data_IF_690207852384
#
_entry.id   IF_690207852384
#
_cell.length_a   1.000
_cell.length_b   1.000
_cell.length_c   1.000
_cell.angle_alpha   90.00
_cell.angle_beta   90.00
_cell.angle_gamma   90.00
#
_symmetry.space_group_name_H-M   'P 1'
#
loop_
_entity.id
_entity.type
_entity.pdbx_description
1 polymer ?
#
# COMPACT_ATOMS: atom_id res chain seq x y z
N UNK A 1 19.74 13.67 24.80
CA UNK A 1 19.72 13.63 23.54
C UNK A 1 18.51 12.85 23.12
N UNK A 2 18.45 13.37 22.30
CA UNK A 2 17.52 12.35 20.87
C UNK A 2 18.07 12.30 19.69
N UNK A 3 19.40 11.53 19.96
CA UNK A 3 20.01 11.12 18.90
C UNK A 3 20.01 9.68 17.83
N UNK A 4 19.10 8.75 18.74
CA UNK A 4 19.15 7.68 18.44
C UNK A 4 18.28 6.79 17.19
N UNK A 5 17.14 8.45 16.43
CA UNK A 5 16.09 7.60 16.15
C UNK A 5 16.24 7.17 14.81
N UNK A 6 17.65 7.40 14.04
CA UNK A 6 18.38 7.10 13.21
C UNK A 6 18.83 5.96 13.19
N UNK A 7 19.83 5.66 14.30
CA UNK A 7 20.61 5.23 14.37
C UNK A 7 19.57 3.52 14.68
N UNK A 8 18.63 3.63 15.60
CA UNK A 8 17.22 2.24 15.42
C UNK A 8 16.81 2.01 14.61
N UNK A 9 16.14 2.69 13.51
CA UNK A 9 15.65 2.61 12.33
C UNK A 9 16.62 2.18 11.16
N UNK A 10 18.10 1.98 11.34
CA UNK A 10 19.44 1.38 10.52
C UNK A 10 19.35 0.18 11.22
N UNK A 11 19.49 -0.14 12.42
CA UNK A 11 19.83 -1.11 13.00
C UNK A 11 18.88 -2.28 13.35
N UNK A 12 17.09 -2.00 12.78
CA UNK A 12 15.94 -3.14 12.65
C UNK A 12 15.77 -3.43 11.12
N UNK A 13 16.85 -2.70 9.89
CA UNK A 13 16.73 -2.99 8.58
C UNK A 13 17.36 -4.44 8.82
N UNK A 14 16.90 -5.34 7.55
CA UNK A 14 17.34 -6.85 7.25
C UNK A 14 17.79 -7.10 6.02
N UNK A 15 17.19 -6.86 4.55
CA UNK A 15 17.25 -6.94 3.49
C UNK A 15 16.40 -5.57 2.78
N UNK A 16 15.71 -4.36 3.32
CA UNK A 16 15.51 -3.25 3.30
C UNK A 16 17.05 -2.49 2.73
N UNK A 17 16.52 -1.98 1.62
CA UNK A 17 18.01 -0.87 1.05
C UNK A 17 17.98 0.41 1.53
N UNK A 18 17.45 0.82 2.38
CA UNK A 18 17.19 2.12 2.90
C UNK A 18 16.16 1.83 4.53
N UNK A 19 16.95 2.87 4.83
CA UNK A 19 15.45 2.83 6.57
C UNK A 19 14.29 3.82 6.31
N UNK A 20 13.55 3.23 7.14
CA UNK A 20 12.03 4.17 6.82
C UNK A 20 11.93 4.61 8.17
N UNK A 21 11.37 5.98 7.54
CA UNK A 21 10.97 6.78 8.78
C UNK A 21 10.38 8.09 8.86
N UNK A 22 9.47 8.45 9.61
CA UNK A 22 8.62 9.46 10.06
C UNK A 22 8.24 10.14 10.60
N UNK A 23 8.09 11.47 10.60
CA UNK A 23 7.58 12.49 11.08
C UNK A 23 6.76 13.18 11.19
N UNK A 24 5.20 13.27 11.69
CA UNK A 24 4.08 13.90 11.76
C UNK A 24 3.47 14.72 12.43
N UNK A 25 3.76 16.11 12.33
CA UNK A 25 3.44 17.10 13.41
C UNK A 25 1.69 17.51 13.37
N UNK A 26 2.03 16.99 14.58
CA UNK A 26 -0.11 17.63 14.44
C UNK A 26 -0.14 19.10 15.63
N UNK A 27 -1.87 19.05 16.01
CA UNK A 27 -1.76 20.25 16.91
C UNK A 27 -1.24 19.77 18.02
N UNK A 28 -0.07 20.31 18.39
CA UNK A 28 0.54 20.79 19.67
C UNK A 28 1.44 18.97 20.08
N UNK A 29 1.66 17.93 19.24
CA UNK A 29 1.79 17.69 19.57
C UNK A 29 2.67 16.55 17.99
N UNK A 30 3.58 15.62 18.17
CA UNK A 30 4.29 14.63 17.13
C UNK A 30 3.96 13.64 17.24
N UNK A 31 4.04 12.43 15.77
CA UNK A 31 4.23 11.41 16.09
C UNK A 31 5.23 10.65 14.86
N UNK A 32 5.99 10.05 15.11
CA UNK A 32 6.99 9.93 14.82
C UNK A 32 7.33 8.15 14.36
N UNK A 33 7.93 7.62 13.38
CA UNK A 33 8.25 6.03 13.64
C UNK A 33 9.32 5.88 12.93
N UNK A 34 9.49 4.36 12.40
CA UNK A 34 10.76 3.74 12.07
C UNK A 34 9.47 2.25 11.40
N UNK A 35 9.77 1.95 10.34
CA UNK A 35 9.78 0.49 9.40
C UNK A 35 10.74 -0.36 8.96
N UNK A 36 10.29 -1.35 9.21
CA UNK A 36 11.32 -2.17 8.48
C UNK A 36 10.57 -3.21 7.62
N UNK A 37 10.74 -3.91 6.10
CA UNK A 37 10.18 -4.94 5.54
C UNK A 37 10.23 -4.97 4.39
N UNK A 38 10.81 -5.44 3.29
CA UNK A 38 11.20 -5.36 2.02
C UNK A 38 10.41 -6.47 0.86
N UNK A 39 10.35 -7.54 1.51
CA UNK A 39 10.03 -9.18 0.88
C UNK A 39 8.85 -9.46 2.10
N UNK A 40 7.76 -10.43 1.63
CA UNK A 40 7.30 -11.12 2.87
C UNK A 40 6.04 -10.04 3.11
N UNK A 41 5.50 -9.39 1.94
CA UNK A 41 4.70 -8.18 2.80
C UNK A 41 3.30 -8.03 2.19
N UNK A 42 2.26 -9.31 3.04
CA UNK A 42 0.82 -9.01 2.70
C UNK A 42 0.30 -9.24 3.91
N UNK A 43 0.33 -8.45 4.59
CA UNK A 43 -0.10 -7.72 6.17
C UNK A 43 -1.55 -8.59 6.27
N UNK A 44 -1.75 -9.48 6.70
CA UNK A 44 -2.86 -10.23 7.66
C UNK A 44 -1.80 -11.10 8.54
N UNK A 45 -0.60 -10.52 8.77
CA UNK A 45 0.76 -11.59 9.33
C UNK A 45 1.57 -11.09 8.35
N UNK A 46 2.53 -10.65 8.07
CA UNK A 46 3.83 -10.38 7.40
C UNK A 46 5.39 -10.34 7.90
N UNK A 47 6.63 -10.46 7.55
CA UNK A 47 7.85 -9.84 8.57
C UNK A 47 7.70 -8.80 8.59
N UNK A 48 6.95 -7.98 8.78
CA UNK A 48 7.06 -6.79 9.20
C UNK A 48 7.60 -6.07 10.75
N UNK A 49 8.81 -5.14 10.95
CA UNK A 49 7.84 -4.35 12.19
C UNK A 49 7.98 -3.02 11.94
N UNK A 50 6.92 -2.46 12.86
CA UNK A 50 6.85 -1.16 13.00
C UNK A 50 6.82 -0.09 14.09
N UNK A 51 7.03 0.60 14.46
CA UNK A 51 7.35 1.47 16.10
C UNK A 51 7.19 2.42 16.04
N UNK A 52 5.77 3.38 16.54
CA UNK A 52 5.66 4.75 16.20
C UNK A 52 5.37 5.14 17.73
N UNK A 53 5.68 6.33 17.78
CA UNK A 53 5.91 6.96 19.10
C UNK A 53 5.47 8.11 19.24
N UNK A 54 4.15 8.72 20.13
CA UNK A 54 4.17 10.05 19.86
C UNK A 54 4.56 10.85 21.96
N UNK A 55 3.94 12.05 21.46
CA UNK A 55 4.64 12.80 22.49
C UNK A 55 2.99 13.29 23.44
N UNK A 56 2.22 13.14 22.47
CA UNK A 56 0.55 13.29 23.35
C UNK A 56 0.38 12.42 23.95
N UNK A 57 -0.74 13.00 25.00
CA UNK A 57 -1.31 12.18 26.46
C UNK A 57 -2.25 11.85 26.07
N UNK A 58 -2.55 10.43 25.69
CA UNK A 58 -3.95 9.82 25.44
C UNK A 58 -3.93 8.69 26.26
N UNK A 59 -5.13 7.84 26.81
CA UNK A 59 -5.21 6.68 27.32
C UNK A 59 -5.10 5.24 26.39
N UNK A 60 -4.36 4.26 27.06
CA UNK A 60 -4.61 3.28 25.92
C UNK A 60 -5.94 2.71 24.82
N UNK A 61 -7.07 2.80 25.32
CA UNK A 61 -8.22 2.48 24.65
C UNK A 61 -7.36 3.51 23.41
N UNK A 62 -7.57 4.98 23.40
CA UNK A 62 -7.51 5.68 22.02
C UNK A 62 -5.93 5.24 21.76
N UNK A 63 -5.13 5.00 22.02
CA UNK A 63 -4.06 4.64 20.82
C UNK A 63 -4.58 3.44 20.31
N UNK A 64 -5.05 2.37 21.02
CA UNK A 64 -4.92 1.04 20.19
C UNK A 64 -6.08 1.26 19.11
N UNK A 65 -7.35 2.37 19.23
CA UNK A 65 -8.26 2.89 18.25
C UNK A 65 -7.30 3.14 17.48
N UNK A 66 -6.67 4.39 17.70
CA UNK A 66 -5.81 5.28 16.53
C UNK A 66 -4.94 4.10 15.63
N UNK A 67 -4.08 3.55 16.15
CA UNK A 67 -3.63 2.16 15.74
C UNK A 67 -4.33 0.89 15.14
N UNK A 68 -5.39 1.08 15.31
CA UNK A 68 -6.26 -0.14 14.36
C UNK A 68 -6.33 0.57 13.07
N UNK A 69 -7.25 1.59 13.13
CA UNK A 69 -7.31 3.11 12.08
C UNK A 69 -6.05 2.90 11.20
N UNK A 70 -4.99 3.27 11.13
CA UNK A 70 -4.17 3.78 10.97
C UNK A 70 -3.89 2.34 10.18
N UNK A 71 -3.39 1.14 11.04
CA UNK A 71 -2.93 -0.48 10.13
C UNK A 71 -3.90 -0.45 8.92
N UNK A 72 -5.22 -0.69 9.51
CA UNK A 72 -6.19 -0.87 8.66
C UNK A 72 -6.64 -0.41 6.86
N UNK A 73 -5.95 1.09 7.35
CA UNK A 73 -5.58 1.92 6.04
C UNK A 73 -4.26 1.89 5.39
N UNK A 74 -3.69 1.31 6.36
CA UNK A 74 -1.93 1.61 5.20
C UNK A 74 -1.34 -0.20 5.19
N UNK A 75 -0.68 -0.81 6.51
CA UNK A 75 -0.21 -1.79 6.20
C UNK A 75 -1.29 -3.01 5.61
N UNK A 76 -2.25 -3.06 6.21
CA UNK A 76 -3.27 -3.97 5.80
C UNK A 76 -3.52 -3.93 4.21
N UNK A 77 -3.39 -2.58 3.42
CA UNK A 77 -3.75 -2.46 1.76
C UNK A 77 -2.30 -2.64 1.73
N UNK A 78 -1.40 -2.72 1.64
CA UNK A 78 0.40 -3.57 1.19
C UNK A 78 0.05 -4.84 0.57
N UNK A 79 0.17 -4.90 -0.37
CA UNK A 79 0.68 -6.50 -1.00
C UNK A 79 2.26 -6.72 -2.07
N UNK A 80 3.11 -6.88 -1.44
CA UNK A 80 4.37 -6.65 -2.51
C UNK A 80 4.72 -8.17 -3.12
N UNK A 81 4.29 -9.29 -2.76
CA UNK A 81 4.63 -10.52 -2.95
C UNK A 81 3.36 -11.63 -2.60
N UNK A 82 2.16 -11.02 -2.38
CA UNK A 82 0.92 -12.57 -1.59
C UNK A 82 1.47 -13.18 -0.41
N UNK A 83 2.66 -13.10 -0.23
CA UNK A 83 2.93 -14.19 0.88
C UNK A 83 3.18 -13.44 2.35
N UNK A 84 2.12 -13.92 3.28
CA UNK A 84 2.03 -13.78 4.69
C UNK A 84 3.28 -14.51 5.38
N UNK A 85 3.81 -13.18 6.69
CA UNK A 85 4.67 -14.00 7.35
C UNK A 85 3.98 -14.24 8.94
N UNK A 86 4.85 -14.77 10.07
CA UNK A 86 4.47 -15.36 11.17
C UNK A 86 4.33 -14.13 12.12
N UNK A 87 5.19 -12.90 11.93
CA UNK A 87 5.82 -12.25 12.79
C UNK A 87 5.63 -10.83 12.55
N UNK A 88 4.57 -10.37 12.18
CA UNK A 88 4.27 -8.84 12.15
C UNK A 88 3.78 -8.29 13.13
N UNK A 89 4.70 -7.24 13.73
CA UNK A 89 4.25 -6.31 14.53
C UNK A 89 4.32 -4.97 14.38
N UNK A 90 3.18 -4.03 14.59
CA UNK A 90 3.00 -2.87 15.28
C UNK A 90 3.13 -2.10 16.65
N UNK A 91 3.40 -1.43 17.25
CA UNK A 91 3.89 -0.69 17.99
C UNK A 91 3.29 0.81 18.11
N UNK A 92 2.93 1.52 19.15
CA UNK A 92 2.83 2.70 19.43
C UNK A 92 2.76 3.08 20.50
N UNK A 93 3.96 4.19 20.88
CA UNK A 93 4.21 4.36 22.55
C UNK A 93 3.64 6.06 22.94
N UNK A 94 3.37 6.21 23.94
CA UNK A 94 2.96 7.61 24.21
C UNK A 94 3.87 7.79 25.26
N UNK A 95 4.30 9.19 25.60
CA UNK A 95 4.88 10.06 26.52
C UNK A 95 4.33 10.59 27.61
N UNK A 96 3.08 11.24 26.93
CA UNK A 96 2.14 12.13 27.34
C UNK A 96 2.97 13.45 27.51
N UNK A 97 3.66 14.02 27.10
CA UNK A 97 4.50 15.40 27.26
C UNK A 97 4.05 16.56 27.11
N UNK A 98 3.45 16.07 25.83
CA UNK A 98 2.59 17.42 25.06
C UNK A 98 1.56 17.92 26.16
N UNK A 99 0.97 17.11 26.27
CA UNK A 99 -0.72 17.16 27.34
C UNK A 99 -1.62 16.33 26.39
N UNK A 100 -2.98 16.72 26.52
CA UNK A 100 -4.33 16.19 25.67
C UNK A 100 -4.23 16.71 24.44
N UNK A 101 -4.62 15.88 23.60
CA UNK A 101 -4.82 15.88 22.12
C UNK A 101 -6.36 15.47 21.48
N UNK A 102 -6.79 16.24 20.92
CA UNK A 102 -7.75 15.56 20.18
C UNK A 102 -8.15 14.17 19.53
N UNK A 103 -8.85 13.49 19.53
CA UNK A 103 -9.07 12.26 19.69
C UNK A 103 -8.62 11.85 18.17
N UNK A 104 -9.57 12.63 16.93
CA UNK A 104 -9.70 12.67 15.40
C UNK A 104 -8.17 12.86 15.08
N UNK A 105 -7.58 14.35 15.37
CA UNK A 105 -6.81 14.38 15.30
C UNK A 105 -5.36 13.90 15.56
N UNK A 106 -4.74 13.27 16.41
CA UNK A 106 -4.44 11.62 16.65
C UNK A 106 -4.41 10.56 15.94
N UNK A 107 -5.61 10.26 15.64
CA UNK A 107 -6.00 8.99 14.64
C UNK A 107 -5.67 9.48 13.35
N UNK A 108 -5.59 10.78 12.74
CA UNK A 108 -5.10 11.52 11.51
C UNK A 108 -3.97 11.19 11.63
N UNK A 109 -3.10 11.73 12.18
CA UNK A 109 -1.75 11.89 12.58
C UNK A 109 -1.08 10.29 12.37
N UNK A 110 -1.54 9.66 13.15
CA UNK A 110 -0.74 8.11 13.23
C UNK A 110 -1.20 7.28 12.17
N UNK A 111 -2.38 7.85 11.66
CA UNK A 111 -2.63 7.05 10.11
C UNK A 111 -2.13 7.58 9.15
N UNK A 112 -1.79 9.06 8.68
CA UNK A 112 -0.03 9.31 8.09
C UNK A 112 1.12 8.71 8.36
N UNK A 113 1.01 8.86 9.55
CA UNK A 113 2.41 8.25 9.79
C UNK A 113 2.57 6.72 9.46
N UNK A 114 1.96 6.13 9.43
CA UNK A 114 1.40 4.75 8.83
C UNK A 114 1.38 4.27 7.57
N UNK A 115 0.54 5.01 6.78
CA UNK A 115 0.90 5.35 5.15
C UNK A 115 1.76 5.53 4.65
N UNK A 116 2.52 6.58 5.15
CA UNK A 116 3.92 7.00 4.78
C UNK A 116 5.09 5.48 4.73
N UNK A 117 4.88 5.12 6.54
CA UNK A 117 6.03 4.32 6.06
C UNK A 117 5.16 2.99 5.07
N UNK A 118 4.23 2.54 5.20
CA UNK A 118 3.40 1.54 4.29
C UNK A 118 3.97 1.81 2.90
N UNK A 119 4.39 3.31 2.45
CA UNK A 119 4.62 3.70 0.85
C UNK A 119 6.16 3.44 0.99
N UNK A 120 7.21 3.98 1.84
CA UNK A 120 7.81 3.82 1.80
C UNK A 120 8.95 2.01 1.69
N UNK A 121 7.84 1.21 2.12
CA UNK A 121 8.10 -0.11 2.65
C UNK A 121 7.82 -0.60 0.82
N UNK A 122 6.95 -0.21 -0.14
CA UNK A 122 6.48 -0.37 -1.43
C UNK A 122 7.08 -0.14 -2.25
N UNK A 123 8.29 1.30 -1.89
CA UNK A 123 8.86 1.54 -2.79
C UNK A 123 10.40 1.12 -2.64
N UNK A 124 10.72 0.08 -1.65
CA UNK A 124 11.75 -0.16 -1.10
C UNK A 124 11.59 -1.55 -1.30
N UNK A 125 10.40 -2.29 -1.50
CA UNK A 125 10.47 -3.44 -2.01
C UNK A 125 11.34 -4.34 -2.70
N UNK A 126 11.77 -5.65 -2.57
CA UNK A 126 12.93 -6.22 -3.31
C UNK A 126 12.93 -6.17 -4.61
N UNK A 127 14.07 -5.32 -5.66
CA UNK A 127 13.84 -5.45 -6.84
C UNK A 127 12.75 -4.92 -7.44
N UNK A 128 11.57 -4.10 -6.44
CA UNK A 128 10.80 -3.26 -7.18
C UNK A 128 11.64 -2.06 -7.59
N UNK A 129 10.75 -1.28 -9.38
CA UNK A 129 11.44 0.11 -9.70
C UNK A 129 10.10 0.53 -9.65
N UNK A 130 8.89 0.24 -9.40
CA UNK A 130 7.39 1.36 -9.51
C UNK A 130 6.56 0.55 -8.19
N UNK A 131 6.41 1.73 -7.37
CA UNK A 131 4.75 1.45 -6.67
C UNK A 131 3.64 1.68 -7.99
N UNK A 132 2.73 0.64 -7.28
CA UNK A 132 1.74 0.75 -7.94
C UNK A 132 0.18 0.62 -7.21
N UNK A 133 -0.37 1.45 -7.40
CA UNK A 133 -1.96 1.48 -6.51
C UNK A 133 -3.06 1.30 -7.19
N UNK A 134 -3.49 0.02 -7.30
CA UNK A 134 -4.93 -0.71 -7.58
C UNK A 134 -5.92 0.12 -6.62
N UNK A 135 -6.44 0.87 -7.23
CA UNK A 135 -7.97 1.24 -6.61
C UNK A 135 -9.04 0.64 -7.91
N UNK A 136 -10.04 0.04 -6.45
CA UNK A 136 -11.23 -0.63 -6.96
C UNK A 136 -12.78 0.48 -6.35
N UNK A 137 -13.27 0.44 -7.04
CA UNK A 137 -14.84 1.47 -6.50
C UNK A 137 -15.70 0.92 -7.41
N UNK A 138 -16.92 1.22 -6.55
CA UNK A 138 -18.02 0.30 -7.69
C UNK A 138 -18.37 -0.86 -7.30
N UNK A 139 -17.41 -1.51 -6.15
CA UNK A 139 -18.10 -3.27 -5.85
C UNK A 139 -19.29 -3.04 -5.18
N UNK A 140 -19.83 -3.96 -5.16
CA UNK A 140 -21.34 -4.12 -3.51
C UNK A 140 -20.52 -4.21 -2.55
N UNK A 141 -19.73 -4.71 -1.99
CA UNK A 141 -19.37 -4.17 -0.58
C UNK A 141 -17.21 -3.74 -0.54
N UNK A 142 -16.97 -2.90 0.53
CA UNK A 142 -15.58 -2.71 0.22
C UNK A 142 -14.59 -4.40 0.02
N UNK A 143 -15.40 -5.25 1.19
CA UNK A 143 -15.14 -6.71 1.03
C UNK A 143 -15.04 -7.23 -0.42
N UNK A 144 -15.52 -6.84 -0.98
CA UNK A 144 -15.22 -7.27 -2.48
C UNK A 144 -14.51 -6.39 -3.51
N UNK A 145 -14.06 -5.29 -2.76
CA UNK A 145 -13.60 -4.48 -3.93
C UNK A 145 -12.34 -4.51 -3.11
N UNK A 146 -11.79 -5.09 -2.16
CA UNK A 146 -10.47 -6.05 -1.75
C UNK A 146 -10.07 -6.88 -2.29
N UNK A 147 -11.13 -7.94 -2.08
CA UNK A 147 -10.77 -9.29 -2.95
C UNK A 147 -10.76 -9.29 -4.41
N UNK A 148 -11.52 -7.88 -5.20
CA UNK A 148 -10.87 -7.08 -6.48
C UNK A 148 -9.48 -6.94 -6.77
N UNK A 149 -8.89 -5.61 -5.71
CA UNK A 149 -7.91 -4.93 -5.85
C UNK A 149 -6.46 -5.73 -5.61
N UNK A 150 -7.05 -7.08 -4.44
CA UNK A 150 -5.82 -8.13 -4.32
C UNK A 150 -5.70 -8.62 -5.58
N UNK A 151 -6.96 -9.40 -5.58
CA UNK A 151 -6.79 -10.05 -7.23
C UNK A 151 -5.48 -9.63 -8.61
N UNK A 152 -5.59 -8.50 -8.78
CA UNK A 152 -4.89 -7.38 -9.69
C UNK A 152 -3.44 -7.34 -9.06
N UNK A 153 -3.65 -6.75 -7.85
CA UNK A 153 -2.18 -6.47 -7.10
C UNK A 153 -1.33 -7.98 -7.18
N UNK A 154 -1.78 -8.80 -6.83
CA UNK A 154 -1.14 -10.30 -6.90
C UNK A 154 -0.50 -11.00 -7.83
N UNK A 155 -1.14 -10.60 -8.95
CA UNK A 155 -0.75 -11.22 -10.15
C UNK A 155 0.33 -11.31 -10.84
N UNK A 156 1.36 -11.91 -11.03
CA UNK A 156 2.51 -11.78 -11.72
C UNK A 156 2.61 -11.51 -13.20
N UNK A 157 1.26 -11.66 -13.72
CA UNK A 157 1.30 -11.43 -15.01
C UNK A 157 0.94 -9.60 -15.00
N UNK A 158 -0.31 -9.10 -14.34
CA UNK A 158 -0.19 -7.35 -13.83
C UNK A 158 1.22 -6.88 -13.97
N UNK A 159 2.29 -7.73 -12.62
CA UNK A 159 3.28 -6.83 -11.95
C UNK A 159 4.18 -6.71 -13.52
N UNK A 160 4.44 -8.04 -14.20
CA UNK A 160 5.79 -7.97 -15.67
C UNK A 160 4.70 -6.70 -16.26
N UNK A 161 3.85 -6.43 -16.34
CA UNK A 161 3.40 -5.67 -17.27
C UNK A 161 3.79 -4.00 -16.73
N UNK A 162 3.46 -3.70 -15.55
CA UNK A 162 3.92 -2.57 -15.21
C UNK A 162 5.76 -1.98 -15.01
N UNK A 163 6.54 -3.23 -14.96
CA UNK A 163 7.59 -3.67 -14.76
C UNK A 163 7.87 -3.44 -16.38
N UNK A 164 7.47 -3.94 -17.75
CA UNK A 164 7.68 -3.80 -19.04
C UNK A 164 7.03 -2.14 -19.54
N UNK A 165 6.47 -1.35 -18.68
CA UNK A 165 5.42 0.39 -18.99
C UNK A 165 4.42 -0.42 -20.15
N UNK A 166 3.85 -1.76 -19.50
CA UNK A 166 2.45 -1.86 -21.25
C UNK A 166 1.54 -1.41 -20.19
N UNK A 167 0.94 -1.19 -20.70
CA UNK A 167 -0.93 -0.43 -20.13
C UNK A 167 -1.89 -1.69 -20.61
N UNK A 168 -1.55 -3.15 -20.65
CA UNK A 168 -2.32 -3.82 -21.23
C UNK A 168 -3.18 -4.36 -20.22
N UNK A 169 -4.40 -3.28 -20.25
CA UNK A 169 -5.76 -3.53 -19.48
C UNK A 169 -6.58 -4.92 -19.39
N UNK A 170 -6.63 -5.86 -20.26
CA UNK A 170 -7.29 -7.43 -20.57
C UNK A 170 -6.51 -7.84 -19.34
N UNK A 171 -4.85 -7.76 -19.08
CA UNK A 171 -4.76 -8.55 -18.26
C UNK A 171 -5.18 -7.49 -16.87
N UNK A 172 -5.37 -6.75 -16.17
CA UNK A 172 -6.51 -6.38 -15.29
C UNK A 172 -7.84 -6.80 -15.43
N UNK A 173 -8.39 -6.82 -16.10
CA UNK A 173 -10.23 -7.04 -16.62
C UNK A 173 -9.82 -8.66 -16.42
N UNK A 174 -9.13 -9.33 -16.90
CA UNK A 174 -9.04 -10.86 -16.86
C UNK A 174 -9.13 -11.50 -14.92
N UNK A 175 -7.81 -10.82 -14.36
CA UNK A 175 -7.86 -10.67 -12.74
C UNK A 175 -9.15 -10.21 -11.91
N UNK A 176 -9.82 -8.76 -12.52
CA UNK A 176 -11.17 -8.69 -11.75
C UNK A 176 -11.86 -10.06 -11.87
N UNK A 177 -11.85 -10.62 -13.40
CA UNK A 177 -13.35 -11.47 -13.61
C UNK A 177 -12.70 -12.90 -12.55
N UNK A 178 -11.83 -13.32 -12.25
CA UNK A 178 -11.20 -14.51 -12.20
C UNK A 178 -11.20 -13.96 -10.14
N UNK A 179 -11.53 -13.01 -9.62
CA UNK A 179 -11.10 -12.62 -8.32
C UNK A 179 -12.30 -13.35 -7.20
N UNK A 180 -13.25 -13.41 -8.11
CA UNK A 180 -14.50 -13.94 -6.86
C UNK A 180 -15.64 -12.67 -6.79
N UNK A 181 -15.12 -11.79 -6.95
CA UNK A 181 -15.98 -10.25 -6.59
C UNK A 181 -17.12 -10.50 -8.16
N UNK A 182 -18.44 -9.74 -8.06
CA UNK A 182 -19.58 -9.49 -8.96
C UNK A 182 -18.37 -8.16 -10.08
N UNK A 183 -18.54 -9.20 -11.21
CA UNK A 183 -17.65 -7.92 -11.82
C UNK A 183 -19.03 -8.37 -13.39
N UNK A 184 -19.88 -6.79 -13.55
CA UNK A 184 -20.33 -6.81 -14.85
C UNK A 184 -19.42 -6.76 -15.95
N UNK A 185 -19.09 -7.09 -16.89
CA UNK A 185 -18.80 -6.86 -18.04
C UNK A 185 -18.49 -5.27 -18.66
N UNK A 186 -19.84 -5.08 -18.36
CA UNK A 186 -20.43 -4.12 -19.53
C UNK A 186 -20.59 -2.78 -19.03
N UNK A 187 -20.45 -2.52 -17.26
CA UNK A 187 -20.26 -1.93 -16.74
C UNK A 187 -18.98 -1.31 -15.99
N UNK A 188 -17.48 -2.56 -16.59
CA UNK A 188 -16.22 -2.41 -16.23
C UNK A 188 -15.48 -1.72 -16.55
N UNK A 189 -14.90 -0.03 -16.08
CA UNK A 189 -13.85 0.80 -16.87
C UNK A 189 -12.64 0.42 -15.73
N UNK A 190 -11.63 0.81 -16.68
CA UNK A 190 -9.83 0.52 -16.38
C UNK A 190 -9.75 2.00 -17.02
N UNK A 191 -8.57 2.42 -15.92
CA UNK A 191 -7.92 3.74 -16.09
C UNK A 191 -6.46 4.06 -15.97
N UNK A 192 -5.60 4.13 -16.30
CA UNK A 192 -4.43 4.39 -15.57
C UNK A 192 -4.18 5.98 -15.48
N UNK A 193 -4.08 6.52 -14.37
CA UNK A 193 -3.86 7.99 -14.22
C UNK A 193 -5.14 7.95 -14.22
N UNK A 194 -5.27 9.50 -15.15
CA UNK A 194 -6.72 10.03 -15.47
C UNK A 194 -7.41 9.46 -16.69
N UNK A 195 -6.49 8.92 -17.24
CA UNK A 195 -6.83 8.24 -18.78
C UNK A 195 -7.37 7.47 -18.49
N UNK A 196 -9.18 7.37 -19.34
CA UNK A 196 -10.23 6.30 -19.27
C UNK A 196 -8.99 5.35 -20.47
N UNK A 197 -9.12 4.04 -20.38
CA UNK A 197 -8.53 2.66 -21.09
C UNK A 197 -9.29 1.72 -21.92
N UNK A 198 -10.25 1.46 -21.22
CA UNK A 198 -11.28 0.83 -21.54
C UNK A 198 -12.48 0.85 -20.56
N UNK A 199 -13.47 0.87 -21.81
CA UNK A 199 -15.52 1.00 -20.94
C UNK A 199 -16.30 0.04 -21.82
N UNK A 200 -16.99 -0.49 -20.86
CA UNK A 200 -17.35 -1.66 -20.74
C UNK A 200 -16.77 -3.07 -21.49
N UNK A 201 -15.53 -3.35 -21.07
CA UNK A 201 -14.94 -4.79 -21.61
C UNK A 201 -14.29 -4.48 -23.16
N UNK A 202 -14.57 -2.88 -23.79
CA UNK A 202 -13.97 -2.45 -24.96
C UNK A 202 -12.64 -1.70 -24.46
N UNK A 203 -11.70 -1.35 -25.45
CA UNK A 203 -10.73 -0.84 -25.32
C UNK A 203 -11.58 0.84 -25.92
N UNK A 204 -11.25 2.05 -25.23
CA UNK A 204 -11.46 2.94 -25.81
C UNK A 204 -10.65 4.12 -26.35
N UNK A 205 -10.75 4.81 -27.61
CA UNK A 205 -9.67 6.34 -28.13
C UNK A 205 -9.21 6.29 -26.84
N UNK A 206 -8.01 6.57 -26.41
CA UNK A 206 -7.07 8.03 -25.74
C UNK A 206 -5.92 8.40 -26.13
N UNK A 207 -5.14 9.16 -25.84
CA UNK A 207 -3.72 9.52 -25.70
C UNK A 207 -3.16 8.70 -25.20
N UNK A 208 -2.08 7.76 -25.66
CA UNK A 208 -1.20 6.79 -25.94
C UNK A 208 0.43 7.46 -25.08
N UNK A 209 0.56 8.72 -25.45
CA UNK A 209 1.28 9.37 -25.01
C UNK A 209 1.50 9.83 -23.42
N UNK A 210 0.44 9.83 -23.22
CA UNK A 210 -0.21 10.28 -21.68
C UNK A 210 -0.32 9.19 -20.74
N UNK A 211 -0.51 8.04 -21.23
CA UNK A 211 -0.87 6.62 -19.89
C UNK A 211 0.51 6.30 -20.73
N UNK A 212 1.79 6.21 -21.70
CA UNK A 212 3.16 5.80 -21.60
C UNK A 212 3.83 6.50 -20.38
N UNK A 213 3.64 8.08 -20.56
CA UNK A 213 4.02 8.81 -19.50
C UNK A 213 4.25 8.62 -18.03
N UNK A 214 2.43 8.47 -17.68
CA UNK A 214 2.20 7.47 -16.18
C UNK A 214 2.92 6.71 -15.95
N UNK A 215 2.84 5.38 -17.03
CA UNK A 215 3.66 3.97 -16.87
C UNK A 215 5.27 4.23 -16.71
N UNK A 216 6.14 5.25 -17.44
CA UNK A 216 7.20 5.28 -16.99
C UNK A 216 7.89 6.27 -15.79
N UNK A 217 6.24 6.36 -14.93
CA UNK A 217 6.69 7.21 -13.80
C UNK A 217 7.10 6.05 -12.94
N UNK A 218 7.50 6.24 -11.43
CA UNK A 218 7.73 5.59 -10.21
C UNK A 218 7.11 5.18 -9.46
N UNK A 219 5.73 5.57 -9.68
CA UNK A 219 4.11 5.70 -9.14
C UNK A 219 3.23 5.30 -10.53
N UNK A 220 2.39 4.35 -10.40
CA UNK A 220 1.38 3.97 -11.31
C UNK A 220 0.06 3.78 -10.35
N UNK A 221 -0.90 4.39 -10.99
CA UNK A 221 -2.52 4.78 -10.32
C UNK A 221 -3.05 4.11 -11.60
N UNK A 222 -4.05 3.42 -11.00
CA UNK A 222 -4.43 1.97 -11.73
C UNK A 222 -6.42 2.03 -10.85
N UNK A 223 -7.45 2.75 -11.43
CA UNK A 223 -8.61 2.45 -11.24
C UNK A 223 -9.53 1.69 -12.15
N UNK A 224 -9.73 0.55 -10.96
CA UNK A 224 -10.99 -0.05 -11.41
C UNK A 224 -12.27 0.27 -10.99
N UNK A 225 -13.10 0.50 -11.87
CA UNK A 225 -15.08 0.54 -12.00
C UNK A 225 -15.70 -0.18 -12.02
N UNK A 226 -15.79 -1.08 -10.90
CA UNK A 226 -17.04 -2.02 -11.83
C UNK A 226 -18.14 -1.98 -11.28
N UNK A 227 -19.02 -0.98 -11.10
CA UNK A 227 -20.16 -0.30 -11.53
C UNK A 227 -21.28 -0.96 -10.82
N UNK A 228 -21.00 -1.92 -9.74
CA UNK A 228 -22.34 -3.09 -9.24
C UNK A 228 -22.51 -2.77 -8.06
N UNK A 229 -22.10 -1.52 -7.16
CA UNK A 229 -22.25 -0.88 -5.92
C UNK A 229 -21.46 0.27 -5.96
N UNK A 230 -21.22 0.24 -4.37
CA UNK A 230 -20.76 1.54 -3.88
C UNK A 230 -19.05 1.45 -2.70
N UNK A 231 -19.05 -0.23 -3.16
CA UNK A 231 -18.02 -0.79 -2.26
C UNK A 231 -16.30 -0.40 -2.94
N UNK A 232 -15.43 -0.06 -2.04
CA UNK A 232 -14.33 0.67 -2.45
C UNK A 232 -12.68 0.08 -1.52
N UNK A 233 -11.96 -0.36 -2.62
CA UNK A 233 -10.27 -0.51 -1.74
C UNK A 233 -9.28 0.14 -2.63
N UNK A 234 -8.39 0.11 -2.07
CA UNK A 234 -6.87 0.37 -2.56
C UNK A 234 -5.95 -0.45 -1.82
N UNK A 235 -5.17 -0.92 -3.08
CA UNK A 235 -3.87 -2.37 -2.64
C UNK A 235 -3.10 -1.49 -3.07
N UNK A 236 -1.99 -1.18 -2.08
CA UNK A 236 -0.89 -0.88 -2.18
C UNK A 236 0.26 -1.76 -2.92
N UNK A 237 0.70 -1.72 -4.33
CA UNK A 237 2.08 -2.95 -4.58
C UNK A 237 3.17 -2.10 -5.62
N UNK A 238 3.71 -3.09 -5.68
CA UNK A 238 5.13 -3.05 -6.81
C UNK A 238 4.78 -3.61 -8.09
N UNK A 239 5.78 -3.33 -8.67
CA UNK A 239 6.08 -4.11 -10.08
C UNK A 239 7.06 -5.41 -9.71
N UNK A 240 7.35 -6.11 -10.73
CA UNK A 240 7.91 -7.68 -10.88
C UNK A 240 9.02 -7.22 -11.68
N UNK A 241 10.11 -7.48 -11.57
CA UNK A 241 11.37 -7.42 -11.86
C UNK A 241 12.23 -8.57 -11.66
N UNK A 242 13.01 -8.98 -12.91
CA UNK A 242 14.60 -9.64 -12.89
C UNK A 242 14.81 -9.44 -11.59
N UNK A 243 15.44 -8.41 -11.02
CA UNK A 243 15.80 -8.51 -9.71
C UNK A 243 15.28 -8.89 -8.66
N UNK A 244 14.16 -9.10 -8.52
CA UNK A 244 13.17 -10.01 -7.19
C UNK A 244 13.67 -10.97 -7.36
N UNK A 245 13.62 -11.91 -8.43
CA UNK A 245 13.77 -13.33 -8.71
C UNK A 245 15.87 -13.44 -8.00
N UNK A 246 16.74 -12.70 -8.35
CA UNK A 246 17.93 -12.92 -8.19
C UNK A 246 17.63 -12.51 -6.88
N UNK A 247 17.61 -11.38 -6.07
CA UNK A 247 17.70 -11.18 -4.34
C UNK A 247 16.94 -12.24 -4.03
N UNK A 248 16.11 -13.37 -4.50
CA UNK A 248 15.48 -14.89 -3.25
C UNK A 248 16.04 -16.09 -4.28
N UNK A 249 16.93 -15.96 -4.97
CA UNK A 249 17.85 -16.89 -5.06
C UNK A 249 18.69 -17.36 -4.44
N UNK A 250 18.17 -18.46 -3.46
CA UNK A 250 19.88 -18.79 -2.61
C UNK A 250 19.87 -18.41 -1.02
N UNK A 251 18.74 -17.76 -0.48
CA UNK A 251 18.58 -17.14 0.60
C UNK A 251 17.86 -17.91 1.49
N UNK A 252 17.75 -19.58 1.32
CA UNK A 252 17.64 -20.70 2.69
C UNK A 252 18.50 -20.83 3.14
#
# INVERSE_FOLDING_TARGET
AITGAADAAEAIRTTDSVRKEVAIDGDGFTVAGMAKGAAMLQPNMATMLAVLTTDALAPPELLAEALTTGVARSFNTLSVDGCTSTNDTVLLFASGRSGRVDPDALTDAVTAACLSLAEQMAADAEGATKVVRVNVTGARSDAEADLAARAVANSALCKCSWFGEDPYWGRIASELGASGAMVDPSLLRISYGDTLVADGAVAVAHDASVVATHMAGSVIEITCALGVGNGSATILTNDLTHAYIDENMGTS
#
